data_IF_384039626589
#
_entry.id   IF_384039626589
#
_cell.length_a   1.000
_cell.length_b   1.000
_cell.length_c   1.000
_cell.angle_alpha   90.00
_cell.angle_beta   90.00
_cell.angle_gamma   90.00
#
_symmetry.space_group_name_H-M   'P 1'
#
loop_
_entity.id
_entity.type
_entity.pdbx_description
1 polymer ?
#
# COMPACT_ATOMS: atom_id res chain seq x y z
N UNK A 1 -13.78 -1.81 22.27
CA UNK A 1 -13.23 -2.01 20.66
C UNK A 1 -11.84 -0.98 20.81
N UNK A 2 -10.74 -0.96 20.18
CA UNK A 2 -9.52 -0.14 20.31
C UNK A 2 -9.53 1.09 19.78
N UNK A 3 -9.12 2.39 20.32
CA UNK A 3 -8.96 3.25 19.61
C UNK A 3 -7.56 3.27 18.93
N UNK A 4 -7.09 2.53 19.06
CA UNK A 4 -5.29 2.76 17.99
C UNK A 4 -4.80 1.04 18.22
N UNK A 5 -4.24 0.34 17.14
CA UNK A 5 -3.00 -0.91 17.50
C UNK A 5 -2.42 -0.52 18.54
N UNK A 6 -2.03 -1.17 19.59
CA UNK A 6 -0.61 -1.09 20.32
C UNK A 6 0.14 -2.00 19.58
N UNK A 7 1.30 -2.03 19.93
CA UNK A 7 2.49 -2.37 19.75
C UNK A 7 3.48 -3.68 20.69
N UNK A 8 2.65 -3.19 21.70
CA UNK A 8 2.88 -4.16 22.65
C UNK A 8 1.99 -5.64 22.88
N UNK A 9 0.69 -5.00 21.95
CA UNK A 9 -0.33 -5.97 22.31
C UNK A 9 -0.53 -6.52 20.76
N UNK A 10 -1.24 -5.95 19.66
CA UNK A 10 -1.23 -6.26 18.12
C UNK A 10 0.17 -6.49 18.06
N UNK A 11 1.52 -5.79 17.99
CA UNK A 11 2.78 -6.03 16.78
C UNK A 11 3.45 -7.11 18.00
N UNK A 12 2.52 -7.62 18.77
CA UNK A 12 4.25 -8.96 19.79
C UNK A 12 4.37 -9.62 18.67
N UNK A 13 3.80 -10.25 17.89
CA UNK A 13 4.12 -11.49 16.66
C UNK A 13 4.22 -11.08 15.54
N UNK A 14 3.69 -9.55 15.28
CA UNK A 14 4.34 -8.82 14.28
C UNK A 14 5.32 -9.28 13.37
N UNK A 15 5.06 -9.35 11.70
CA UNK A 15 6.02 -10.51 11.06
C UNK A 15 6.81 -9.44 10.53
N UNK A 16 8.31 -10.01 10.75
CA UNK A 16 9.36 -8.95 10.65
C UNK A 16 9.43 -8.08 11.72
N UNK A 17 9.24 -8.80 12.98
CA UNK A 17 9.27 -7.65 14.07
C UNK A 17 10.67 -7.26 14.30
N UNK A 18 11.65 -8.02 14.46
CA UNK A 18 13.00 -7.85 14.42
C UNK A 18 13.76 -6.68 13.64
N UNK A 19 13.31 -6.85 12.62
CA UNK A 19 13.26 -5.56 11.74
C UNK A 19 12.24 -3.87 12.20
N UNK A 20 11.84 -4.04 13.11
CA UNK A 20 11.28 -2.93 13.12
C UNK A 20 11.43 -1.80 13.98
N UNK A 21 11.56 -0.58 13.94
CA UNK A 21 11.82 0.80 14.00
C UNK A 21 10.92 1.64 14.28
N UNK A 22 10.69 2.51 15.10
CA UNK A 22 10.11 3.52 15.11
C UNK A 22 10.88 5.00 15.01
N UNK A 23 9.90 5.83 14.29
CA UNK A 23 10.58 7.11 13.65
C UNK A 23 10.46 8.31 14.07
N UNK A 24 10.36 9.41 14.24
CA UNK A 24 9.85 10.72 14.26
C UNK A 24 9.73 11.68 12.79
N UNK A 25 9.12 11.19 12.05
CA UNK A 25 8.98 12.50 10.88
C UNK A 25 8.08 13.15 10.23
N UNK A 26 8.23 14.17 9.64
CA UNK A 26 7.01 15.29 9.23
C UNK A 26 5.70 15.23 10.17
N UNK A 27 6.25 15.47 11.05
CA UNK A 27 5.37 15.76 12.34
C UNK A 27 4.58 14.60 13.17
N UNK A 28 4.72 12.96 12.55
CA UNK A 28 4.34 11.57 12.74
C UNK A 28 5.01 10.67 13.52
N UNK A 29 4.91 9.85 14.31
CA UNK A 29 5.71 8.67 14.80
C UNK A 29 5.28 7.53 13.87
N UNK A 30 6.49 7.00 13.25
CA UNK A 30 6.06 6.28 12.01
C UNK A 30 6.63 4.73 12.45
N UNK A 31 5.65 3.58 11.86
CA UNK A 31 6.65 2.28 12.08
C UNK A 31 7.05 2.14 10.56
N UNK A 32 8.77 1.57 10.86
CA UNK A 32 9.22 1.37 9.70
C UNK A 32 9.92 -0.43 9.72
N UNK A 33 10.12 -1.04 9.14
CA UNK A 33 10.55 -2.10 8.77
C UNK A 33 12.07 -2.05 7.63
N UNK A 34 13.22 -2.29 8.53
CA UNK A 34 14.61 -2.23 7.26
C UNK A 34 15.24 -3.59 7.76
N UNK A 35 15.63 -4.33 6.68
CA UNK A 35 16.30 -5.23 6.50
C UNK A 35 17.16 -5.48 5.06
N UNK A 36 18.46 -6.40 5.60
CA UNK A 36 19.15 -6.01 3.86
C UNK A 36 20.33 -5.49 3.37
N UNK A 37 20.71 -5.66 2.89
CA UNK A 37 22.00 -4.43 2.86
C UNK A 37 22.37 -4.49 0.80
N UNK A 38 22.67 -3.22 0.15
CA UNK A 38 23.01 -3.19 -1.60
C UNK A 38 21.95 -2.27 -1.71
N UNK A 39 21.44 -2.36 -2.84
CA UNK A 39 20.53 -1.41 -3.47
C UNK A 39 19.50 -1.30 -2.44
N UNK A 40 19.04 -0.23 -2.38
CA UNK A 40 17.64 0.10 -1.82
C UNK A 40 16.35 0.04 -2.63
N UNK A 41 15.50 -0.88 -2.02
CA UNK A 41 14.32 -0.71 -2.66
C UNK A 41 13.28 -0.63 -1.23
N UNK A 42 12.40 0.67 -1.78
CA UNK A 42 11.09 0.85 -0.87
C UNK A 42 10.29 0.08 -1.06
N UNK A 43 9.40 -0.36 0.14
CA UNK A 43 7.75 -0.91 -0.36
C UNK A 43 6.84 -0.09 -0.04
N UNK A 44 6.04 -0.09 -0.50
CA UNK A 44 4.68 0.97 -0.13
C UNK A 44 3.15 -0.20 -0.44
N UNK A 45 2.71 -0.44 0.76
CA UNK A 45 1.34 -1.19 0.92
C UNK A 45 0.51 -0.40 0.33
N UNK A 46 -0.93 -1.09 0.17
CA UNK A 46 -2.08 -0.71 -0.29
C UNK A 46 -2.96 0.18 0.77
N UNK A 47 -4.43 0.75 0.66
CA UNK A 47 -4.88 0.87 1.49
C UNK A 47 -5.90 -0.03 2.28
N UNK A 48 -6.05 0.06 3.44
CA UNK A 48 -6.39 -0.52 4.91
C UNK A 48 -5.44 -1.83 4.74
N UNK A 49 -3.95 -1.72 4.49
CA UNK A 49 -2.86 -2.97 4.49
C UNK A 49 -1.78 -2.04 5.74
N UNK A 50 -0.81 -3.10 5.99
CA UNK A 50 0.74 -2.55 6.96
C UNK A 50 1.76 -3.11 6.39
N UNK A 51 2.71 -3.16 7.06
CA UNK A 51 4.31 -3.88 6.98
C UNK A 51 3.74 -5.36 6.54
N UNK A 52 2.76 -6.02 7.62
CA UNK A 52 2.29 -7.14 7.45
C UNK A 52 2.56 -7.83 6.18
N UNK A 53 1.77 -7.09 4.87
CA UNK A 53 1.80 -7.42 3.76
C UNK A 53 2.80 -7.92 2.82
N UNK A 54 3.42 -7.49 3.47
CA UNK A 54 4.78 -8.10 2.87
C UNK A 54 6.32 -8.97 3.75
N UNK A 55 5.49 -9.53 4.36
CA UNK A 55 5.50 -10.53 5.66
C UNK A 55 6.36 -11.78 5.18
N UNK A 56 5.67 -12.29 3.69
CA UNK A 56 7.06 -13.37 3.11
C UNK A 56 7.61 -12.63 2.21
N UNK A 57 7.57 -11.86 1.46
CA UNK A 57 8.22 -11.05 0.82
C UNK A 57 9.67 -10.23 1.04
N UNK A 58 9.65 -9.44 2.38
CA UNK A 58 10.29 -8.83 2.86
C UNK A 58 11.72 -9.85 3.16
N UNK A 59 11.99 -10.63 3.70
CA UNK A 59 12.52 -11.09 3.97
C UNK A 59 13.84 -12.14 2.89
N UNK A 60 12.75 -12.31 1.57
CA UNK A 60 12.73 -12.68 0.23
C UNK A 60 14.66 -11.91 -0.12
N UNK A 61 13.43 -10.48 -0.26
CA UNK A 61 14.45 -9.40 -1.15
C UNK A 61 15.60 -8.89 -0.12
N UNK A 62 15.69 -9.01 1.38
CA UNK A 62 16.51 -8.50 1.78
C UNK A 62 17.95 -9.55 1.76
N UNK A 63 17.88 -10.76 1.70
CA UNK A 63 18.76 -11.70 0.90
C UNK A 63 19.76 -10.75 -0.65
N UNK A 64 19.13 -9.96 -1.31
CA UNK A 64 19.36 -9.47 -2.20
C UNK A 64 19.54 -8.16 -2.51
N UNK A 65 19.24 -6.94 -1.60
CA UNK A 65 19.13 -5.83 -1.37
C UNK A 65 18.38 -5.21 -0.07
N UNK A 66 19.26 -4.04 0.46
CA UNK A 66 18.15 -3.52 1.59
C UNK A 66 16.84 -2.92 1.08
N UNK A 67 15.64 -3.06 2.15
CA UNK A 67 14.81 -3.17 1.81
C UNK A 67 13.73 -2.29 3.18
N UNK A 68 12.97 -1.29 2.64
CA UNK A 68 12.25 -0.40 3.33
C UNK A 68 11.05 -0.52 3.58
N UNK A 69 9.53 -0.59 4.52
CA UNK A 69 9.15 -1.37 4.59
C UNK A 69 8.34 -0.03 5.21
N UNK A 70 7.16 0.67 5.05
CA UNK A 70 6.33 1.64 6.58
C UNK A 70 4.94 1.10 6.53
N UNK A 71 4.02 1.97 7.59
CA UNK A 71 2.69 1.97 7.26
C UNK A 71 2.61 2.81 7.40
N UNK A 72 1.64 3.55 6.20
CA UNK A 72 1.30 4.61 5.81
C UNK A 72 0.49 5.64 6.88
N UNK A 73 0.96 6.92 6.73
CA UNK A 73 -0.06 7.54 7.95
C UNK A 73 -1.34 7.24 7.84
N UNK A 74 -1.61 7.05 9.45
CA UNK A 74 -2.92 6.37 10.19
C UNK A 74 -3.03 4.82 10.09
N UNK A 75 -2.14 4.43 8.87
CA UNK A 75 -2.45 2.95 9.06
C UNK A 75 -1.29 1.99 10.13
N UNK A 76 -2.06 0.47 11.05
CA UNK A 76 -1.68 0.13 11.71
C UNK A 76 -0.61 0.63 12.86
N UNK A 77 0.56 1.08 12.95
CA UNK A 77 1.36 1.42 13.58
C UNK A 77 1.66 2.72 13.61
N UNK A 78 1.40 3.22 12.64
CA UNK A 78 1.68 4.76 12.15
C UNK A 78 0.89 5.64 12.64
N UNK A 79 1.05 7.23 13.28
CA UNK A 79 0.34 8.49 13.65
C UNK A 79 -0.15 8.23 12.84
N UNK A 80 -1.76 8.87 13.03
CA UNK A 80 -2.95 9.51 11.79
C UNK A 80 -2.42 10.91 11.92
N UNK A 81 -2.87 11.49 10.97
CA UNK A 81 -2.64 13.26 10.76
C UNK A 81 -4.26 13.56 10.78
N UNK A 82 -4.30 14.44 10.27
CA UNK A 82 -5.77 15.56 9.73
C UNK A 82 -6.04 14.47 8.74
N UNK A 83 -7.44 13.98 8.66
CA UNK A 83 -8.44 13.75 7.61
C UNK A 83 -8.15 14.02 6.13
N UNK A 84 -7.38 15.62 5.80
CA UNK A 84 -7.46 16.13 4.51
C UNK A 84 -5.61 15.78 4.73
N UNK A 85 -4.85 15.23 5.10
CA UNK A 85 -3.44 14.91 5.02
C UNK A 85 -3.51 13.41 4.44
N UNK A 86 -4.36 12.84 3.98
CA UNK A 86 -4.27 11.61 4.08
C UNK A 86 -4.76 11.72 2.46
N UNK A 87 -5.12 12.27 1.70
CA UNK A 87 -5.01 12.67 0.30
C UNK A 87 -3.77 12.17 -0.28
N UNK A 88 -3.72 11.77 -1.92
CA UNK A 88 -1.97 11.34 -2.20
C UNK A 88 -1.46 12.19 -2.47
N UNK A 89 -1.05 13.58 -2.82
CA UNK A 89 0.43 14.66 -2.46
C UNK A 89 0.63 14.55 -1.21
N UNK A 90 -0.07 14.80 -0.17
CA UNK A 90 0.07 14.67 1.37
C UNK A 90 0.63 13.26 2.03
N UNK A 91 -0.04 12.24 1.26
CA UNK A 91 0.51 10.85 1.55
C UNK A 91 1.59 10.76 0.87
N UNK A 92 2.02 11.24 0.12
CA UNK A 92 3.31 11.18 -0.81
C UNK A 92 4.39 11.48 -0.20
N UNK A 93 4.24 13.25 0.27
CA UNK A 93 4.85 14.30 0.97
C UNK A 93 5.12 13.81 1.86
N UNK A 94 4.28 12.99 2.63
CA UNK A 94 5.13 12.67 4.03
C UNK A 94 5.77 11.39 3.95
N UNK A 95 5.61 10.49 3.58
CA UNK A 95 6.52 9.32 3.00
C UNK A 95 7.65 9.82 2.23
N UNK A 96 8.35 10.70 1.86
CA UNK A 96 9.03 11.54 1.43
C UNK A 96 9.88 11.77 2.37
N UNK A 97 9.07 12.66 3.47
CA UNK A 97 9.87 13.26 4.44
C UNK A 97 10.32 12.38 5.67
N UNK A 98 9.65 10.70 5.72
CA UNK A 98 10.41 9.72 6.53
C UNK A 98 11.38 9.62 5.94
N UNK A 99 11.39 9.11 4.43
CA UNK A 99 12.79 8.51 3.93
C UNK A 99 13.78 9.52 3.67
N UNK A 100 14.00 11.15 3.54
CA UNK A 100 14.74 11.86 4.12
C UNK A 100 14.92 11.65 5.59
N UNK A 101 14.01 11.91 6.68
CA UNK A 101 14.69 11.25 8.11
C UNK A 101 15.52 10.04 8.29
N UNK A 102 15.18 9.20 7.47
CA UNK A 102 15.49 8.31 8.17
C UNK A 102 17.05 7.78 6.85
N UNK A 103 17.77 9.16 6.32
CA UNK A 103 18.34 9.02 4.85
C UNK A 103 18.50 7.66 3.95
N UNK A 104 17.37 7.88 3.37
CA UNK A 104 17.02 6.77 2.39
C UNK A 104 17.00 7.31 1.24
N UNK A 105 17.57 6.80 0.53
CA UNK A 105 17.36 7.57 -1.57
C UNK A 105 17.33 5.85 -2.07
N UNK A 106 15.91 5.91 -2.58
CA UNK A 106 15.40 4.19 -3.43
C UNK A 106 15.91 4.10 -4.42
N UNK A 107 16.51 3.24 -4.78
CA UNK A 107 17.26 2.80 -6.10
C UNK A 107 16.23 2.32 -7.22
N UNK A 108 14.99 1.53 -6.29
CA UNK A 108 14.09 1.37 -6.74
C UNK A 108 12.43 1.02 -5.65
N UNK A 109 11.43 1.50 -6.76
CA UNK A 109 9.95 1.37 -5.54
C UNK A 109 9.15 -0.03 -5.97
N UNK A 110 8.55 -0.40 -4.99
CA UNK A 110 7.57 -1.00 -5.27
C UNK A 110 6.26 -0.84 -4.39
N UNK A 111 5.38 -0.65 -5.57
CA UNK A 111 4.14 -0.19 -4.71
C UNK A 111 2.54 -1.20 -4.80
N UNK A 112 1.86 -1.53 -3.45
CA UNK A 112 0.67 -1.76 -4.18
C UNK A 112 -0.44 -1.22 -4.03
N UNK A 113 -1.48 -1.77 -4.86
CA UNK A 113 -2.57 -1.08 -4.92
C UNK A 113 -2.71 0.62 -5.08
N UNK A 114 -2.87 1.21 -4.18
CA UNK A 114 -2.65 3.06 -3.61
C UNK A 114 -0.98 3.17 -3.11
N UNK A 115 -0.10 2.17 -3.02
CA UNK A 115 1.18 2.16 -2.58
C UNK A 115 1.71 2.64 -3.92
N UNK A 116 1.50 2.10 -4.53
CA UNK A 116 2.20 2.24 -6.19
C UNK A 116 1.70 3.86 -6.80
N UNK A 117 0.66 4.61 -6.49
CA UNK A 117 0.39 5.85 -6.81
C UNK A 117 0.90 6.57 -6.14
N UNK A 118 1.15 6.39 -4.95
CA UNK A 118 1.82 7.16 -3.64
C UNK A 118 3.73 7.32 -4.02
N UNK A 119 4.18 5.98 -5.04
CA UNK A 119 5.54 6.00 -5.46
C UNK A 119 5.54 6.93 -6.67
N UNK A 120 4.82 6.76 -7.20
CA UNK A 120 4.27 7.51 -8.84
C UNK A 120 4.54 8.91 -8.38
N UNK A 121 3.43 9.59 -7.44
CA UNK A 121 3.43 10.87 -6.79
C UNK A 121 4.58 11.48 -6.20
N UNK A 122 5.11 10.43 -5.93
CA UNK A 122 6.85 11.30 -4.91
C UNK A 122 8.12 11.40 -6.22
N UNK A 123 8.15 10.34 -6.79
CA UNK A 123 8.34 10.42 -8.19
C UNK A 123 8.52 11.72 -9.03
N UNK A 124 6.75 11.87 -9.39
CA UNK A 124 6.84 13.24 -10.21
C UNK A 124 6.77 14.69 -9.44
N UNK A 125 6.99 14.11 -8.64
CA UNK A 125 6.94 15.46 -7.77
C UNK A 125 8.18 15.88 -7.23
N UNK A 126 9.28 15.04 -7.79
CA UNK A 126 11.37 14.98 -7.80
C UNK A 126 11.28 14.99 -6.34
N UNK A 127 10.54 14.08 -5.50
CA UNK A 127 10.72 14.10 -4.19
C UNK A 127 11.73 12.60 -3.89
N UNK A 128 11.70 12.20 -4.89
CA UNK A 128 12.59 10.83 -4.91
C UNK A 128 13.03 9.96 -6.50
N UNK A 129 14.02 9.89 -7.23
CA UNK A 129 14.19 9.22 -7.90
C UNK A 129 14.65 8.30 -8.33
N UNK A 130 14.04 7.08 -8.18
CA UNK A 130 14.07 5.79 -8.91
C UNK A 130 14.44 5.70 -9.56
N UNK A 131 15.45 4.26 -10.64
CA UNK A 131 15.44 3.88 -11.96
C UNK A 131 14.38 3.24 -12.09
N UNK A 132 13.67 2.42 -10.96
CA UNK A 132 12.72 1.82 -11.36
C UNK A 132 11.53 1.94 -10.63
N UNK A 133 10.18 1.48 -10.88
CA UNK A 133 8.85 1.56 -9.79
C UNK A 133 8.38 0.16 -10.58
N UNK A 134 8.05 -0.71 -9.54
CA UNK A 134 7.51 -1.99 -9.67
C UNK A 134 6.12 -1.69 -8.73
N UNK A 135 4.68 -1.60 -10.15
CA UNK A 135 3.35 -1.50 -9.71
C UNK A 135 2.74 -2.87 -9.85
N UNK A 136 2.58 -3.46 -8.57
CA UNK A 136 1.55 -4.78 -7.84
C UNK A 136 0.02 -4.08 -7.68
N UNK A 137 -0.60 -4.56 -8.77
CA UNK A 137 -1.86 -4.57 -9.16
C UNK A 137 -2.29 -3.02 -8.57
N UNK A 138 -1.43 -1.89 -9.53
CA UNK A 138 -1.83 -0.83 -9.11
C UNK A 138 -3.27 -0.06 -9.15
N UNK A 139 -3.83 0.84 -8.09
CA UNK A 139 -4.73 1.42 -8.44
C UNK A 139 -4.42 2.67 -8.76
N UNK A 140 -4.90 3.32 -10.27
CA UNK A 140 -4.55 4.53 -10.81
C UNK A 140 -5.32 5.62 -11.28
N UNK A 141 -6.60 4.74 -11.56
CA UNK A 141 -8.01 5.49 -12.01
C UNK A 141 -8.87 5.08 -10.65
N UNK A 142 -9.81 6.48 -10.53
CA UNK A 142 -11.52 6.13 -10.21
C UNK A 142 -11.96 5.27 -10.83
N UNK A 143 -12.90 4.48 -10.03
CA UNK A 143 -13.77 4.10 -10.86
C UNK A 143 -14.72 4.61 -11.73
N UNK A 144 -15.15 3.05 -12.64
CA UNK A 144 -15.95 3.37 -13.53
C UNK A 144 -17.51 3.47 -13.14
N UNK A 145 -18.10 4.22 -14.12
CA UNK A 145 -19.45 4.66 -14.10
C UNK A 145 -20.30 5.02 -13.07
N UNK A 146 -21.72 4.53 -12.61
CA UNK A 146 -22.19 4.66 -10.99
C UNK A 146 -21.56 4.90 -10.32
N UNK A 147 -20.06 3.28 -10.03
CA UNK A 147 -19.65 3.21 -9.02
C UNK A 147 -18.38 4.82 -8.62
N UNK A 148 -18.28 5.37 -9.88
CA UNK A 148 -16.88 6.49 -9.79
C UNK A 148 -17.64 7.68 -9.38
N UNK A 149 -19.23 8.20 -9.48
CA UNK A 149 -19.81 8.64 -8.82
C UNK A 149 -20.59 8.66 -7.26
N UNK A 150 -20.79 7.26 -7.07
CA UNK A 150 -21.42 6.68 -5.90
C UNK A 150 -20.37 6.89 -4.58
N UNK A 151 -19.02 6.14 -5.11
CA UNK A 151 -18.24 5.50 -4.07
C UNK A 151 -17.34 6.40 -3.33
N UNK A 152 -17.08 7.47 -4.12
CA UNK A 152 -16.48 8.55 -3.25
C UNK A 152 -17.43 9.63 -2.66
N UNK A 153 -18.30 10.05 -3.33
CA UNK A 153 -19.38 10.09 -1.92
C UNK A 153 -19.81 9.56 -1.09
N UNK A 154 -20.07 8.39 -0.85
CA UNK A 154 -20.21 7.03 0.22
C UNK A 154 -19.23 7.71 1.11
N UNK A 155 -18.25 7.08 0.92
CA UNK A 155 -16.72 7.27 1.13
C UNK A 155 -16.37 8.54 2.30
N UNK A 156 -16.70 9.43 1.25
CA UNK A 156 -17.18 11.00 2.47
C UNK A 156 -17.69 10.91 3.47
N UNK A 157 -19.02 10.79 2.89
CA UNK A 157 -20.03 10.53 4.03
C UNK A 157 -19.64 9.27 5.42
N UNK A 158 -19.22 8.07 4.76
CA UNK A 158 -18.64 7.93 6.21
C UNK A 158 -17.65 8.04 6.80
N UNK A 159 -16.49 8.32 5.77
CA UNK A 159 -15.08 9.13 6.56
C UNK A 159 -15.46 10.59 7.37
N UNK A 160 -16.83 11.24 7.28
CA UNK A 160 -17.43 12.51 8.22
C UNK A 160 -17.74 11.89 9.29
N UNK A 161 -19.01 10.53 9.46
CA UNK A 161 -19.55 10.57 10.65
C UNK A 161 -18.61 9.86 11.30
N UNK A 162 -18.94 10.23 12.75
CA UNK A 162 -18.16 9.61 13.96
C UNK A 162 -18.27 8.51 14.30
N UNK A 163 -19.69 8.00 14.08
CA UNK A 163 -20.03 6.56 14.50
C UNK A 163 -19.93 5.44 13.32
N UNK A 164 -18.57 5.76 11.97
CA UNK A 164 -18.83 4.90 10.60
C UNK A 164 -17.96 3.95 11.26
N UNK A 165 -16.43 4.78 11.49
CA UNK A 165 -15.53 3.99 11.77
C UNK A 165 -15.25 2.73 12.83
N UNK A 166 -16.03 3.34 14.09
CA UNK A 166 -16.77 2.42 15.38
C UNK A 166 -17.45 1.45 14.86
N UNK A 167 -18.28 1.57 14.02
CA UNK A 167 -19.33 0.58 13.92
C UNK A 167 -18.68 -0.32 12.65
N UNK A 168 -17.78 0.35 11.69
CA UNK A 168 -17.19 -0.68 10.35
C UNK A 168 -15.98 -2.09 11.42
N UNK A 169 -15.26 -1.25 12.38
CA UNK A 169 -14.18 -1.95 13.19
C UNK A 169 -15.23 -2.86 13.65
N UNK A 170 -16.18 -2.71 15.14
CA UNK A 170 -17.05 -3.64 15.03
C UNK A 170 -17.57 -5.24 14.27
N UNK A 171 -17.96 -4.44 12.87
CA UNK A 171 -18.64 -5.76 11.92
C UNK A 171 -17.20 -6.38 11.25
N UNK A 172 -16.27 -5.65 11.85
CA UNK A 172 -15.10 -6.39 11.11
C UNK A 172 -14.17 -7.05 12.52
N UNK A 173 -14.87 -7.03 13.57
CA UNK A 173 -14.51 -8.05 14.80
C UNK A 173 -14.56 -9.83 14.42
N UNK A 174 -15.46 -9.59 13.95
CA UNK A 174 -15.87 -11.30 13.18
C UNK A 174 -14.77 -11.84 12.35
N UNK A 175 -13.94 -13.27 12.58
CA UNK A 175 -13.18 -13.51 11.32
C UNK A 175 -13.52 -14.22 9.78
N UNK A 176 -14.87 -13.68 9.86
CA UNK A 176 -15.83 -14.45 8.81
C UNK A 176 -15.67 -13.17 8.01
N UNK A 177 -16.35 -12.17 8.54
CA UNK A 177 -16.41 -10.72 7.71
C UNK A 177 -14.88 -10.34 7.30
N UNK A 178 -13.59 -10.51 7.71
CA UNK A 178 -12.19 -10.08 6.76
C UNK A 178 -12.36 -11.31 6.25
N UNK A 179 -12.24 -12.42 6.40
CA UNK A 179 -12.27 -13.40 5.00
C UNK A 179 -13.17 -13.13 3.97
N UNK A 180 -14.57 -12.52 4.36
CA UNK A 180 -15.18 -12.09 3.22
C UNK A 180 -14.48 -11.11 2.48
N UNK A 181 -14.07 -10.16 2.94
CA UNK A 181 -13.55 -8.86 2.49
C UNK A 181 -12.26 -9.43 1.50
N UNK A 182 -11.47 -10.14 2.13
CA UNK A 182 -10.45 -10.83 1.58
C UNK A 182 -10.94 -11.66 0.06
N UNK A 183 -11.56 -12.47 0.58
CA UNK A 183 -12.03 -13.17 -0.67
C UNK A 183 -12.72 -11.98 -1.56
N UNK A 184 -13.41 -11.21 -1.56
CA UNK A 184 -13.81 -9.62 -1.99
C UNK A 184 -12.82 -9.62 -3.08
N UNK A 185 -11.90 -9.29 -2.70
CA UNK A 185 -10.51 -8.96 -3.77
C UNK A 185 -10.09 -10.13 -4.69
N UNK A 186 -10.76 -11.09 -4.90
CA UNK A 186 -9.65 -12.49 -5.55
C UNK A 186 -8.99 -13.56 -4.87
N UNK A 187 -8.40 -12.73 -3.68
CA UNK A 187 -7.55 -13.73 -3.50
C UNK A 187 -7.62 -14.07 -2.17
N UNK A 188 -6.77 -15.73 -1.70
CA UNK A 188 -6.97 -16.08 -0.84
C UNK A 188 -5.60 -16.50 0.11
N UNK A 189 -5.81 -15.80 1.25
CA UNK A 189 -4.91 -15.62 2.45
C UNK A 189 -4.96 -17.19 3.20
N UNK A 190 -4.33 -16.92 4.41
CA UNK A 190 -4.04 -18.35 5.37
C UNK A 190 -4.69 -17.52 6.46
N UNK A 191 -4.66 -18.34 7.55
CA UNK A 191 -5.28 -17.54 8.68
C UNK A 191 -4.36 -16.79 9.66
N UNK A 192 -3.12 -17.17 9.95
CA UNK A 192 -2.18 -15.90 9.84
C UNK A 192 -2.04 -15.04 9.13
N UNK A 193 -2.32 -14.53 7.99
CA UNK A 193 -2.26 -13.63 7.32
C UNK A 193 -3.53 -12.56 7.52
N UNK A 194 -4.50 -13.17 7.35
CA UNK A 194 -6.39 -13.06 7.37
C UNK A 194 -6.02 -12.20 9.10
N UNK A 195 -5.48 -12.75 10.30
CA UNK A 195 -5.97 -12.70 11.87
C UNK A 195 -5.30 -10.69 11.53
N UNK A 196 -4.08 -10.85 10.68
CA UNK A 196 -3.14 -9.08 10.97
C UNK A 196 -4.13 -8.09 10.32
N UNK A 197 -5.13 -8.43 9.62
CA UNK A 197 -5.92 -7.71 9.28
C UNK A 197 -6.81 -7.27 9.96
N UNK A 198 -7.24 -8.55 10.47
CA UNK A 198 -8.58 -8.32 11.08
C UNK A 198 -8.15 -8.02 12.83
N UNK A 199 -6.98 -7.50 12.78
CA UNK A 199 -6.40 -6.88 14.28
C UNK A 199 -5.92 -5.31 13.74
N UNK A 200 -6.08 -5.46 12.65
CA UNK A 200 -5.85 -3.47 12.22
C UNK A 200 -7.75 -3.13 12.05
N UNK A 201 -8.52 -4.00 11.38
CA UNK A 201 -9.83 -3.72 11.22
C UNK A 201 -10.52 -3.41 12.19
N UNK A 202 -10.13 -3.84 13.67
CA UNK A 202 -11.13 -4.15 14.69
C UNK A 202 -10.30 -2.34 15.67
N UNK A 203 -9.56 -1.82 14.78
CA UNK A 203 -9.50 -0.63 15.84
C UNK A 203 -9.81 0.82 14.82
N UNK A 204 -10.33 1.43 15.42
CA UNK A 204 -10.65 2.94 14.88
C UNK A 204 -10.17 3.54 14.60
N UNK A 205 -8.83 3.74 14.91
CA UNK A 205 -7.84 4.79 14.25
C UNK A 205 -7.71 4.31 12.90
N UNK A 206 -7.40 3.09 12.40
CA UNK A 206 -6.92 2.56 10.94
C UNK A 206 -8.33 2.55 10.32
N UNK A 207 -9.33 2.21 10.44
CA UNK A 207 -10.84 2.10 10.03
C UNK A 207 -11.28 3.48 9.29
N UNK A 208 -10.73 4.72 10.34
CA UNK A 208 -11.30 5.66 10.02
C UNK A 208 -10.11 6.46 9.12
N UNK A 209 -8.43 6.12 9.20
CA UNK A 209 -7.74 6.33 7.75
C UNK A 209 -7.90 5.99 6.81
N UNK A 210 -8.14 4.41 6.70
CA UNK A 210 -8.46 4.03 5.71
C UNK A 210 -9.81 4.49 4.88
N UNK A 211 -10.89 4.62 5.74
CA UNK A 211 -12.01 5.60 5.00
C UNK A 211 -11.84 6.98 5.07
N UNK A 212 -10.80 7.75 5.40
CA UNK A 212 -10.40 9.11 4.83
C UNK A 212 -9.71 9.00 3.84
N UNK A 213 -8.66 7.91 3.72
CA UNK A 213 -7.80 7.88 2.49
C UNK A 213 -8.74 7.49 1.48
N UNK A 214 -9.69 6.87 0.99
CA UNK A 214 -10.65 6.52 0.07
C UNK A 214 -11.28 7.66 -0.20
N UNK A 215 -11.84 8.61 0.86
CA UNK A 215 -12.75 9.88 0.52
C UNK A 215 -11.95 11.44 -0.31
N UNK A 216 -10.83 11.43 0.22
CA UNK A 216 -9.91 12.16 -0.33
C UNK A 216 -8.65 11.67 -1.23
N UNK A 217 -9.13 10.80 -2.23
CA UNK A 217 -8.00 9.75 -2.83
C UNK A 217 -8.76 10.58 -4.42
N UNK A 218 -7.98 11.36 -4.93
CA UNK A 218 -7.89 12.22 -6.45
C UNK A 218 -6.77 12.08 -7.04
N UNK A 219 -7.15 10.74 -7.87
CA UNK A 219 -6.46 10.20 -9.03
C UNK A 219 -6.03 11.42 -10.35
N UNK A 220 -6.82 12.09 -10.78
CA UNK A 220 -7.06 12.62 -11.76
C UNK A 220 -5.78 13.72 -12.16
N UNK A 221 -5.20 14.11 -11.50
CA UNK A 221 -3.80 15.19 -11.11
C UNK A 221 -2.50 13.99 -11.37
N UNK A 222 -2.55 12.22 -11.00
CA UNK A 222 -2.05 11.81 -11.12
C UNK A 222 -1.68 11.62 -12.33
N UNK A 223 -3.31 10.86 -12.92
CA UNK A 223 -3.22 10.40 -14.34
C UNK A 223 -2.67 11.27 -15.70
N UNK A 224 -3.03 12.29 -15.48
CA UNK A 224 -2.53 13.65 -15.94
C UNK A 224 -0.66 13.70 -16.22
N UNK A 225 -0.08 13.86 -15.33
CA UNK A 225 1.18 13.94 -14.80
C UNK A 225 1.55 12.74 -15.27
N UNK A 226 1.55 11.25 -15.30
CA UNK A 226 1.93 10.38 -15.59
C UNK A 226 2.78 9.79 -16.89
N UNK A 227 2.51 11.23 -18.28
CA UNK A 227 3.34 11.51 -19.66
C UNK A 227 4.72 11.40 -18.74
N UNK A 228 5.02 12.10 -17.60
CA UNK A 228 6.17 13.30 -17.41
C UNK A 228 7.24 11.96 -16.79
N UNK A 229 6.79 10.98 -16.24
CA UNK A 229 7.37 9.68 -15.80
C UNK A 229 8.46 9.45 -16.43
N UNK A 230 10.20 9.77 -15.85
CA UNK A 230 11.56 9.22 -15.87
C UNK A 230 12.25 8.43 -15.83
N UNK A 231 11.40 7.17 -14.71
CA UNK A 231 11.77 6.24 -14.34
C UNK A 231 11.09 4.83 -15.06
N UNK A 232 11.70 3.90 -15.49
CA UNK A 232 11.08 2.96 -15.66
C UNK A 232 9.79 1.98 -15.29
N UNK A 233 8.40 1.95 -15.20
CA UNK A 233 7.22 1.53 -15.39
C UNK A 233 6.96 0.15 -15.40
N UNK A 234 7.28 -0.64 -14.49
CA UNK A 234 6.53 -2.13 -14.54
C UNK A 234 5.30 -2.45 -13.76
N UNK A 235 4.22 -2.76 -14.50
CA UNK A 235 2.56 -3.02 -14.31
C UNK A 235 2.85 -4.53 -14.10
N UNK A 236 2.68 -5.02 -12.85
CA UNK A 236 2.31 -6.60 -12.59
C UNK A 236 0.66 -6.49 -12.40
N UNK A 237 -0.16 -7.37 -13.71
CA UNK A 237 -1.42 -7.38 -12.96
C UNK A 237 -1.73 -8.65 -13.06
N UNK A 238 -2.63 -9.14 -12.17
CA UNK A 238 -2.95 -10.27 -11.48
C UNK A 238 -5.06 -10.84 -12.33
N UNK A 239 -4.98 -11.88 -12.73
CA UNK A 239 -6.28 -12.22 -13.80
C UNK A 239 -7.11 -12.31 -12.73
N UNK A 240 -7.57 -12.83 -11.59
CA UNK A 240 -8.10 -12.78 -10.73
C UNK A 240 -8.48 -11.45 -9.21
N UNK A 241 -7.77 -10.36 -9.99
CA UNK A 241 -7.94 -9.45 -9.26
C UNK A 241 -9.40 -8.68 -9.60
N UNK A 242 -10.05 -8.50 -8.65
CA UNK A 242 -11.21 -7.78 -8.17
C UNK A 242 -11.61 -6.66 -7.65
N UNK A 243 -10.64 -6.11 -7.31
CA UNK A 243 -10.22 -4.67 -6.38
C UNK A 243 -9.97 -4.10 -7.57
N UNK A 244 -8.67 -3.84 -8.27
CA UNK A 244 -8.48 -3.44 -9.69
C UNK A 244 -8.21 -3.96 -10.94
N UNK A 245 -9.57 -3.87 -11.23
CA UNK A 245 -9.42 -4.94 -13.25
C UNK A 245 -8.19 -4.37 -13.64
N UNK A 246 -7.50 -6.23 -14.27
CA UNK A 246 -6.37 -6.47 -14.35
C UNK A 246 -5.82 -5.12 -15.79
N UNK A 247 -7.22 -4.99 -16.60
CA UNK A 247 -6.96 -3.94 -18.06
C UNK A 247 -6.84 -2.71 -17.50
N UNK A 248 -6.60 -2.33 -16.27
CA UNK A 248 -5.84 -0.89 -16.07
C UNK A 248 -4.45 -0.34 -16.24
N UNK A 249 -4.03 -2.39 -15.88
CA UNK A 249 -2.48 -1.73 -15.99
C UNK A 249 -2.12 -1.57 -17.54
N UNK A 250 -2.44 -2.28 -18.33
CA UNK A 250 -2.44 -1.61 -20.06
C UNK A 250 -2.76 -0.29 -20.08
N UNK A 251 -3.85 0.33 -19.63
CA UNK A 251 -4.28 1.48 -19.77
C UNK A 251 -3.79 2.96 -19.36
N UNK A 252 -2.49 2.09 -17.98
CA UNK A 252 -1.97 3.00 -17.78
C UNK A 252 -0.35 2.97 -18.20
N UNK A 253 0.13 1.80 -18.80
CA UNK A 253 1.13 1.44 -20.11
C UNK A 253 1.71 2.23 -20.62
N UNK A 254 0.26 2.88 -21.19
CA UNK A 254 -0.19 3.76 -22.43
C UNK A 254 0.29 5.43 -22.06
N UNK A 255 0.56 5.61 -20.93
CA UNK A 255 0.19 6.87 -20.58
C UNK A 255 2.07 7.06 -20.13
N UNK A 256 2.54 5.97 -20.16
CA UNK A 256 3.90 6.03 -19.88
C UNK A 256 5.16 5.48 -21.05
N UNK A 257 5.98 6.03 -21.34
CA UNK A 257 7.09 5.91 -22.46
C UNK A 257 7.81 4.41 -22.21
N UNK A 258 8.50 4.48 -21.00
CA UNK A 258 9.17 3.37 -20.45
C UNK A 258 8.50 2.28 -19.53
N UNK A 259 7.36 2.22 -20.16
CA UNK A 259 6.59 1.37 -19.45
C UNK A 259 6.34 -0.42 -19.72
N UNK A 260 6.26 -1.21 -18.99
CA UNK A 260 5.73 -2.57 -19.57
C UNK A 260 4.49 -3.20 -18.69
N UNK A 261 3.95 -4.14 -19.21
CA UNK A 261 2.73 -5.21 -18.39
C UNK A 261 3.37 -6.74 -18.32
N UNK A 262 3.31 -6.84 -17.18
CA UNK A 262 3.30 -8.35 -16.94
C UNK A 262 2.71 -8.92 -16.31
N UNK A 263 1.56 -9.76 -16.82
CA UNK A 263 0.59 -10.01 -16.80
C UNK A 263 0.77 -11.74 -16.40
N UNK A 264 -0.21 -11.77 -14.96
CA UNK A 264 -0.25 -13.25 -14.52
C UNK A 264 -1.59 -13.75 -14.58
N UNK A 265 -1.46 -15.07 -15.18
CA UNK A 265 -2.78 -15.92 -15.25
C UNK A 265 -3.91 -16.17 -14.19
N UNK A 266 -3.00 -15.79 -13.13
CA UNK A 266 -3.34 -16.19 -11.11
C UNK A 266 -3.05 -14.90 -10.68
N UNK A 267 -4.11 -15.38 -9.05
CA UNK A 267 -3.41 -14.46 -7.90
C UNK A 267 -5.04 -13.54 -8.40
N UNK A 268 -5.20 -13.23 -7.20
CA UNK A 268 -6.25 -11.85 -6.70
C UNK A 268 -5.39 -10.62 -6.37
N UNK A 269 -6.31 -9.93 -5.61
CA UNK A 269 -5.26 -8.41 -5.71
C UNK A 269 -4.38 -8.35 -4.66
N UNK A 270 -4.16 -9.49 -3.69
CA UNK A 270 -2.85 -9.68 -2.89
C UNK A 270 -2.15 -10.81 -3.37
N UNK A 271 -2.33 -10.98 -4.72
CA UNK A 271 -1.11 -12.15 -4.75
C UNK A 271 0.08 -12.50 -3.98
N UNK A 272 0.90 -11.38 -4.06
CA UNK A 272 2.44 -11.20 -3.78
C UNK A 272 1.95 -11.48 -1.64
N UNK A 273 1.09 -11.92 -1.39
CA UNK A 273 0.86 -12.39 0.11
C UNK A 273 0.58 -13.98 -0.58
N UNK A 274 -0.23 -14.22 -1.46
CA UNK A 274 -0.47 -15.52 -1.82
C UNK A 274 0.82 -16.53 -2.16
N UNK A 275 1.79 -15.95 -2.61
CA UNK A 275 3.06 -16.59 -3.34
C UNK A 275 4.53 -15.56 -3.37
N UNK A 276 4.71 -15.03 -2.15
CA UNK A 276 5.90 -14.40 -1.90
C UNK A 276 7.01 -14.69 -3.02
N UNK A 277 6.87 -16.26 -2.90
CA UNK A 277 8.64 -16.47 -3.32
C UNK A 277 8.42 -16.18 -4.82
N UNK A 278 7.57 -16.52 -5.65
CA UNK A 278 7.20 -16.12 -6.83
C UNK A 278 7.42 -14.82 -6.85
N UNK A 279 6.55 -13.45 -6.45
CA UNK A 279 6.82 -12.27 -6.40
C UNK A 279 8.34 -11.83 -5.88
N UNK A 280 8.87 -12.44 -5.20
CA UNK A 280 10.67 -12.32 -4.68
C UNK A 280 11.53 -12.48 -6.50
N UNK A 281 11.14 -13.82 -6.81
CA UNK A 281 12.23 -13.75 -7.79
C UNK A 281 11.63 -12.71 -9.01
N UNK A 282 10.14 -12.25 -9.47
CA UNK A 282 9.88 -11.47 -10.05
C UNK A 282 10.57 -10.12 -10.14
N UNK A 283 10.52 -9.56 -8.65
CA UNK A 283 10.99 -8.34 -8.46
C UNK A 283 12.85 -8.38 -8.88
N UNK A 284 13.07 -9.66 -8.40
CA UNK A 284 14.59 -9.73 -8.22
C UNK A 284 14.80 -9.44 -9.68
N UNK A 285 14.30 -10.18 -10.69
CA UNK A 285 14.33 -9.73 -11.94
C UNK A 285 14.28 -8.37 -12.44
N UNK A 286 12.97 -7.95 -12.37
CA UNK A 286 12.48 -6.21 -12.61
C UNK A 286 13.42 -5.16 -12.22
N UNK A 287 13.69 -5.65 -11.19
CA UNK A 287 14.59 -4.26 -10.23
C UNK A 287 15.84 -4.59 -10.97
N UNK A 288 16.25 -5.77 -11.46
CA UNK A 288 17.67 -6.07 -11.63
C UNK A 288 18.46 -5.84 -10.67
N UNK A 289 18.06 -6.90 -9.43
CA UNK A 289 19.41 -7.00 -7.91
C UNK A 289 19.75 -8.61 -8.02
#
# INVERSE_FOLDING_TARGET
MKPAPSWDVEGRDWPNRAASSFVRAGGLMWHVQIAGDGPTVVLIHGTGAGTHTWRGLLPLLAQSCKVVAMDLPGHAFTEKPERSHLALPHMAKAVSSLLAEIDVKPRHMVGHSAGAAVALRMTLDGAVAPERIVSLNGAFRPFNGLAAILFPVMARLLALNPFAAPFLAWRASTPSAVSRLIAGTGSVLDAAATDYYARLLRTERHVAATLAMMAYWDLTPLLRDLRKLKSTLVLVANANDRAVPPREAGMTARLVEDSRVVKLEWGGHLAHEEKPAFFSDLLVRELAL
#
